data_IF_725973179218
#
_entry.id   IF_725973179218
#
_cell.length_a   1.000
_cell.length_b   1.000
_cell.length_c   1.000
_cell.angle_alpha   90.00
_cell.angle_beta   90.00
_cell.angle_gamma   90.00
#
_symmetry.space_group_name_H-M   'P 1'
#
loop_
_entity.id
_entity.type
_entity.pdbx_description
1 polymer ?
#
# COMPACT_ATOMS: atom_id res chain seq x y z
N UNK A 1 -17.54 -15.52 3.66
CA UNK A 1 -17.14 -15.45 2.46
C UNK A 1 -17.46 -13.71 2.57
N UNK A 2 -18.18 -13.00 2.88
CA UNK A 2 -18.50 -11.64 2.65
C UNK A 2 -17.58 -10.77 3.76
N UNK A 3 -17.68 -11.21 4.65
CA UNK A 3 -16.23 -10.70 5.78
C UNK A 3 -15.38 -10.52 5.43
N UNK A 4 -14.71 -11.72 4.88
CA UNK A 4 -13.23 -11.68 4.27
C UNK A 4 -13.11 -10.70 3.37
N UNK A 5 -13.88 -10.59 2.22
CA UNK A 5 -13.87 -9.37 1.20
C UNK A 5 -13.86 -8.14 1.83
N UNK A 6 -15.01 -7.84 3.15
CA UNK A 6 -15.01 -6.61 3.86
C UNK A 6 -13.88 -5.98 4.67
N UNK A 7 -13.13 -7.10 4.95
CA UNK A 7 -11.73 -7.16 6.06
C UNK A 7 -10.49 -6.59 4.96
N UNK A 8 -10.63 -7.14 4.28
CA UNK A 8 -9.62 -6.89 2.88
C UNK A 8 -9.59 -5.94 1.98
N UNK A 9 -11.39 -4.96 1.97
CA UNK A 9 -11.35 -4.10 1.35
C UNK A 9 -10.83 -2.73 2.50
N UNK A 10 -11.39 -2.89 3.62
CA UNK A 10 -10.90 -2.21 4.59
C UNK A 10 -9.20 -1.85 4.65
N UNK A 11 -8.72 -3.04 4.13
CA UNK A 11 -7.34 -3.19 4.51
C UNK A 11 -6.69 -2.58 3.44
N UNK A 12 -6.84 -2.64 2.32
CA UNK A 12 -6.44 -2.13 0.87
C UNK A 12 -7.46 -1.15 0.30
N UNK A 13 -8.68 -1.25 -0.31
CA UNK A 13 -9.68 -0.56 -1.20
C UNK A 13 -9.88 0.58 -0.26
N UNK A 14 -10.01 0.62 0.75
CA UNK A 14 -10.71 1.86 1.59
C UNK A 14 -9.28 3.25 1.44
N UNK A 15 -9.62 4.66 1.46
CA UNK A 15 -9.06 5.51 1.58
C UNK A 15 -7.82 5.06 3.08
N UNK A 16 -8.32 4.43 4.04
CA UNK A 16 -7.33 4.21 4.74
C UNK A 16 -6.64 2.74 4.57
N UNK A 17 -6.63 1.95 4.01
CA UNK A 17 -6.15 0.70 3.03
C UNK A 17 -4.94 1.58 1.87
N UNK A 18 -4.98 2.64 1.66
CA UNK A 18 -3.72 2.59 0.67
C UNK A 18 -3.32 1.86 -0.12
N UNK A 19 -4.31 1.42 -0.94
CA UNK A 19 -3.81 0.20 -1.55
C UNK A 19 -2.35 -0.87 -2.03
N UNK A 20 -1.77 -0.77 -0.46
CA UNK A 20 -0.67 -1.22 0.13
C UNK A 20 -0.29 -2.79 -0.93
N UNK A 21 1.00 -3.30 -1.38
CA UNK A 21 0.91 -4.47 -2.03
C UNK A 21 0.09 -5.76 -0.77
N UNK A 22 0.33 -7.04 -1.84
CA UNK A 22 -0.30 -7.85 -1.13
C UNK A 22 -0.17 -8.41 0.42
N UNK A 23 1.15 -8.59 0.85
CA UNK A 23 2.11 -8.50 2.08
C UNK A 23 1.75 -7.40 3.21
N UNK A 24 1.97 -6.42 2.48
CA UNK A 24 1.46 -5.15 3.78
C UNK A 24 0.24 -5.49 3.87
N UNK A 25 -1.14 -5.59 2.70
CA UNK A 25 -2.25 -5.73 3.19
C UNK A 25 -2.58 -7.40 4.17
N UNK A 26 -2.06 -7.93 4.15
CA UNK A 26 -2.09 -9.53 5.14
C UNK A 26 -1.50 -9.06 6.68
N UNK A 27 -0.12 -8.16 6.37
CA UNK A 27 0.36 -7.33 7.62
C UNK A 27 -0.26 -6.53 8.62
N UNK A 28 -0.93 -6.23 7.53
CA UNK A 28 -2.27 -4.81 8.13
C UNK A 28 -3.74 -5.70 8.56
N UNK A 29 -4.52 -6.73 8.36
CA UNK A 29 -5.03 -7.42 8.77
C UNK A 29 -4.47 -8.46 9.72
N UNK A 30 -3.73 -9.08 9.98
CA UNK A 30 -2.80 -9.35 11.32
C UNK A 30 -2.94 -8.15 12.12
N UNK A 31 -2.48 -7.18 12.29
CA UNK A 31 -2.44 -6.12 12.89
C UNK A 31 -3.90 -5.50 13.56
N UNK A 32 -5.21 -5.43 12.92
CA UNK A 32 -6.34 -5.60 13.03
C UNK A 32 -6.87 -6.60 14.28
N UNK A 33 -6.14 -7.68 14.61
CA UNK A 33 -6.43 -9.07 15.05
C UNK A 33 -7.49 -10.05 14.57
N UNK A 34 -7.56 -10.00 13.15
CA UNK A 34 -7.98 -11.05 12.49
C UNK A 34 -6.85 -12.01 11.96
N UNK A 35 -7.35 -13.19 11.40
CA UNK A 35 -6.76 -14.32 10.78
C UNK A 35 -6.95 -15.26 10.13
N UNK A 36 -6.84 -16.08 9.13
CA UNK A 36 -7.73 -17.41 9.07
C UNK A 36 -6.54 -18.08 8.71
N UNK A 37 -6.82 -19.29 7.57
CA UNK A 37 -5.44 -20.15 7.26
C UNK A 37 -4.99 -19.89 5.51
N UNK A 38 -5.64 -19.31 4.94
CA UNK A 38 -5.30 -18.55 3.64
C UNK A 38 -5.16 -17.36 3.47
N UNK A 39 -5.01 -16.30 4.31
CA UNK A 39 -5.17 -15.12 4.81
C UNK A 39 -4.00 -14.64 3.40
N UNK A 40 -2.96 -14.83 3.28
CA UNK A 40 -1.76 -14.41 2.34
C UNK A 40 -2.46 -14.83 0.82
N UNK A 41 -2.66 -15.74 0.41
CA UNK A 41 -3.65 -16.30 -0.78
C UNK A 41 -4.63 -15.66 -1.48
N UNK A 42 -5.65 -15.29 0.12
CA UNK A 42 -7.04 -14.02 -0.59
C UNK A 42 -6.85 -12.93 -0.67
N UNK A 43 -5.81 -12.86 0.20
CA UNK A 43 -5.04 -11.25 -0.04
C UNK A 43 -4.66 -10.77 -1.16
N UNK A 44 -3.67 -12.02 -1.72
CA UNK A 44 -3.41 -12.13 -3.11
C UNK A 44 -4.02 -11.92 -4.13
N UNK A 45 -5.17 -12.67 -4.32
CA UNK A 45 -6.61 -13.13 -5.30
C UNK A 45 -6.97 -11.39 -5.36
N UNK A 46 -7.38 -10.90 -3.85
CA UNK A 46 -7.87 -9.73 -4.03
C UNK A 46 -7.31 -8.02 -4.52
N UNK A 47 -6.09 -8.66 -4.10
CA UNK A 47 -5.00 -7.15 -4.59
C UNK A 47 -4.85 -6.91 -6.08
N UNK A 48 -4.61 -8.33 -7.21
CA UNK A 48 -4.60 -8.59 -8.17
C UNK A 48 -5.60 -8.49 -8.83
N UNK A 49 -7.15 -8.64 -8.22
CA UNK A 49 -8.36 -8.02 -9.01
C UNK A 49 -8.61 -6.82 -8.35
N UNK A 50 -7.86 -5.57 -8.47
CA UNK A 50 -8.01 -4.46 -7.70
C UNK A 50 -8.06 -3.26 -8.66
N UNK A 51 -9.01 -2.89 -9.56
CA UNK A 51 -9.04 -2.34 -10.35
C UNK A 51 -8.39 -0.90 -10.61
N UNK A 52 -8.40 -0.01 -9.17
CA UNK A 52 -7.73 0.84 -9.01
C UNK A 52 -5.86 0.54 -9.14
N UNK A 53 -5.28 -0.65 -8.73
CA UNK A 53 -4.01 -0.68 -9.01
C UNK A 53 -3.74 -1.06 -9.92
N UNK A 54 -4.38 -1.98 -10.78
CA UNK A 54 -4.55 -2.45 -11.96
C UNK A 54 -4.03 -0.87 -12.90
N UNK A 55 -4.95 0.00 -13.06
CA UNK A 55 -5.07 1.34 -13.57
C UNK A 55 -3.55 1.96 -13.64
N UNK A 56 -3.16 2.14 -12.58
CA UNK A 56 -2.51 3.11 -11.61
C UNK A 56 -0.46 1.91 -12.23
N UNK A 57 -0.75 0.63 -12.94
CA UNK A 57 0.12 0.33 -13.58
C UNK A 57 1.38 0.04 -12.67
N UNK A 58 2.70 -0.69 -13.32
CA UNK A 58 4.14 -0.50 -12.17
C UNK A 58 4.32 0.65 -12.16
N UNK A 59 3.73 1.73 -11.29
CA UNK A 59 4.95 2.86 -11.37
C UNK A 59 5.98 2.11 -10.77
N UNK A 60 7.31 2.29 -11.22
CA UNK A 60 8.66 2.13 -10.67
C UNK A 60 9.49 3.01 -10.01
N UNK A 61 10.78 2.86 -9.71
CA UNK A 61 11.76 4.15 -9.46
C UNK A 61 11.71 4.84 -10.59
N UNK A 62 11.78 4.56 -11.59
CA UNK A 62 11.93 4.90 -12.77
C UNK A 62 10.96 6.32 -13.27
N UNK A 63 10.00 5.93 -12.32
CA UNK A 63 8.68 7.17 -12.67
C UNK A 63 8.57 8.11 -11.58
N UNK A 64 9.39 7.89 -10.62
CA UNK A 64 9.22 9.06 -9.56
C UNK A 64 9.74 10.40 -10.02
N UNK A 65 9.13 11.26 -9.49
CA UNK A 65 9.74 12.57 -9.90
C UNK A 65 10.87 12.87 -9.40
N UNK A 66 11.53 13.84 -10.36
CA UNK A 66 12.85 14.25 -9.33
C UNK A 66 13.43 14.83 -8.14
N UNK A 67 13.25 14.57 -6.60
CA UNK A 67 13.36 14.79 -5.51
C UNK A 67 14.43 15.96 -5.43
N UNK A 68 13.87 17.48 -5.51
CA UNK A 68 14.83 18.54 -5.09
C UNK A 68 14.78 18.11 -3.84
N UNK A 69 16.37 17.84 -3.40
CA UNK A 69 16.68 18.11 -1.50
C UNK A 69 16.04 19.91 -1.42
N UNK A 70 15.90 19.61 -0.18
CA UNK A 70 15.17 21.67 0.76
C UNK A 70 16.92 21.19 0.57
N UNK A 71 17.26 22.53 0.29
CA UNK A 71 18.81 22.61 0.89
C UNK A 71 18.80 23.63 2.02
N UNK A 72 19.42 22.84 3.07
CA UNK A 72 19.27 23.35 4.64
C UNK A 72 20.41 24.17 4.33
N UNK A 73 20.14 25.67 4.17
CA UNK A 73 21.08 26.71 4.34
C UNK A 73 21.46 27.32 5.87
N UNK A 74 22.51 26.64 6.17
CA UNK A 74 23.20 26.62 7.43
C UNK A 74 23.78 28.15 7.52
N UNK A 75 23.43 28.90 8.57
CA UNK A 75 23.49 29.97 9.09
C UNK A 75 25.27 30.44 8.27
N UNK A 76 26.13 29.72 8.19
CA UNK A 76 27.64 29.85 7.70
C UNK A 76 27.93 29.45 6.13
N UNK A 77 26.61 28.97 5.67
CA UNK A 77 26.54 29.31 3.94
C UNK A 77 26.61 29.85 2.72
N UNK A 78 26.72 31.12 3.94
CA UNK A 78 26.93 32.47 2.81
C UNK A 78 27.62 33.72 3.15
N UNK A 79 29.00 32.92 3.34
CA UNK A 79 29.93 33.79 3.67
C UNK A 79 30.97 34.06 2.31
#
# INVERSE_FOLDING_TARGET
>A
EAEVEEILYHCHGSSYGGHFSTFKTASKVLQTGYWWPNLFKDSQAYVVKCDACQRAGNISARNEMPQNPILEVELFDVW
#
